data_IF_223033451236
#
_entry.id   IF_223033451236
#
_cell.length_a   1.000
_cell.length_b   1.000
_cell.length_c   1.000
_cell.angle_alpha   90.00
_cell.angle_beta   90.00
_cell.angle_gamma   90.00
#
_symmetry.space_group_name_H-M   'P 1'
#
loop_
_entity.id
_entity.type
_entity.pdbx_description
1 polymer ?
#
# COMPACT_ATOMS: atom_id res chain seq x y z
N UNK A 1 -2.57 29.88 -4.27
CA UNK A 1 -1.81 30.33 -2.44
C UNK A 1 -1.61 28.46 -2.24
N UNK A 2 -0.73 28.34 -1.26
CA UNK A 2 0.01 27.33 -1.47
C UNK A 2 -0.90 26.38 -0.13
N UNK A 3 -1.26 24.79 -0.24
CA UNK A 3 -1.70 24.48 0.23
C UNK A 3 -1.16 23.93 1.52
N UNK A 4 0.15 23.98 1.79
CA UNK A 4 1.39 24.27 2.99
C UNK A 4 0.64 25.09 3.79
N UNK A 5 1.25 26.14 3.49
CA UNK A 5 1.07 27.52 3.99
C UNK A 5 -0.54 27.56 5.01
N UNK A 6 -1.13 27.31 4.27
CA UNK A 6 -3.12 27.40 4.34
C UNK A 6 -3.19 26.16 5.77
N UNK A 7 -2.54 25.17 5.43
CA UNK A 7 -2.00 24.44 6.76
C UNK A 7 -1.75 24.87 7.99
N UNK A 8 -0.14 25.12 7.55
CA UNK A 8 -0.07 26.26 8.73
C UNK A 8 -0.78 26.79 9.61
N UNK A 9 -1.85 27.67 8.59
CA UNK A 9 -2.25 28.85 9.14
C UNK A 9 -3.64 28.23 10.09
N UNK A 10 -4.22 27.16 9.77
CA UNK A 10 -5.04 26.23 10.78
C UNK A 10 -4.71 25.71 11.69
N UNK A 11 -3.56 25.46 11.78
CA UNK A 11 -2.88 24.78 12.95
C UNK A 11 -2.39 25.87 13.54
N UNK A 12 -2.15 27.51 13.60
CA UNK A 12 -1.54 28.56 14.29
C UNK A 12 -3.42 28.59 14.91
N UNK A 13 -4.32 28.95 14.10
CA UNK A 13 -5.30 29.20 14.68
C UNK A 13 -6.04 27.85 15.92
N UNK A 14 -5.42 26.91 15.68
CA UNK A 14 -5.85 25.91 16.87
C UNK A 14 -4.87 25.69 18.05
N UNK A 15 -3.76 26.19 18.02
CA UNK A 15 -2.78 26.21 19.04
C UNK A 15 -3.36 27.50 19.28
N UNK A 16 -3.65 28.83 19.29
CA UNK A 16 -3.88 29.56 20.18
C UNK A 16 -5.47 29.68 21.09
N UNK A 17 -5.88 28.56 20.36
CA UNK A 17 -7.15 28.30 21.33
C UNK A 17 -6.88 27.39 22.29
N UNK A 18 -5.25 26.82 21.88
CA UNK A 18 -5.31 25.43 22.96
C UNK A 18 -3.19 25.28 23.58
N UNK A 19 -2.88 26.91 24.03
CA UNK A 19 -1.69 27.84 23.81
C UNK A 19 -1.13 26.31 24.70
N UNK A 20 -1.34 25.84 25.79
CA UNK A 20 -0.81 25.13 26.48
C UNK A 20 -0.91 23.29 26.12
N UNK A 21 -1.39 23.26 25.57
CA UNK A 21 -1.17 21.80 24.52
C UNK A 21 0.05 22.07 23.75
N UNK A 22 0.13 22.96 23.26
CA UNK A 22 1.39 23.52 22.04
C UNK A 22 2.94 23.60 21.90
N UNK A 23 2.99 23.83 23.76
CA UNK A 23 4.24 24.08 24.33
C UNK A 23 5.44 24.08 23.62
N UNK A 24 5.98 24.70 23.27
CA UNK A 24 7.51 23.89 22.54
C UNK A 24 7.14 23.32 20.94
N UNK A 25 5.76 23.54 20.47
CA UNK A 25 5.78 23.15 19.17
C UNK A 25 5.08 23.94 18.33
N UNK A 26 5.65 24.20 17.00
CA UNK A 26 5.20 25.13 16.11
C UNK A 26 4.15 24.44 15.39
N UNK A 27 3.20 24.89 14.56
CA UNK A 27 2.31 24.87 13.69
C UNK A 27 3.15 24.27 12.33
N UNK A 28 4.37 24.83 11.95
CA UNK A 28 5.38 24.62 10.95
C UNK A 28 5.30 23.27 11.18
N UNK A 29 6.41 23.02 11.80
CA UNK A 29 6.92 21.24 12.85
C UNK A 29 5.62 20.69 12.74
N UNK A 30 4.61 20.93 13.07
CA UNK A 30 3.71 19.77 12.95
C UNK A 30 2.82 19.87 11.90
N UNK A 31 2.64 20.78 10.82
CA UNK A 31 2.50 20.91 9.76
C UNK A 31 3.80 19.89 8.72
N UNK A 32 4.92 19.67 8.61
CA UNK A 32 5.50 19.22 8.66
C UNK A 32 5.57 17.52 9.03
N UNK A 33 5.72 17.22 10.25
CA UNK A 33 5.63 16.13 11.05
C UNK A 33 4.25 15.23 10.16
N UNK A 34 3.11 15.88 9.81
CA UNK A 34 1.98 15.81 9.36
C UNK A 34 2.40 14.98 8.19
N UNK A 35 2.84 16.02 6.72
CA UNK A 35 2.83 15.74 5.90
C UNK A 35 3.90 14.00 5.86
N UNK A 36 4.81 14.09 6.50
CA UNK A 36 5.57 13.04 6.61
C UNK A 36 5.23 11.95 7.41
N UNK A 37 4.02 11.72 7.98
CA UNK A 37 3.60 10.73 8.51
C UNK A 37 1.68 10.99 8.37
N UNK A 38 1.92 11.15 6.77
CA UNK A 38 0.31 10.97 6.13
C UNK A 38 -0.68 9.95 6.27
N UNK A 39 -0.14 8.50 6.53
CA UNK A 39 -0.78 7.61 6.51
C UNK A 39 -0.96 6.90 7.95
N UNK A 40 -1.65 7.05 8.91
CA UNK A 40 -1.48 6.78 10.19
C UNK A 40 -1.42 5.21 10.50
N UNK A 41 -2.85 4.30 10.07
CA UNK A 41 -2.76 2.91 9.73
C UNK A 41 -2.68 2.55 8.44
N UNK A 42 -2.66 1.16 7.85
CA UNK A 42 -2.52 0.52 7.11
C UNK A 42 -4.26 0.67 6.57
N UNK A 43 -4.98 0.57 7.48
CA UNK A 43 -6.49 1.12 6.41
C UNK A 43 -6.47 2.27 5.79
N UNK A 44 -6.01 3.17 6.17
CA UNK A 44 -5.92 5.09 5.74
C UNK A 44 -5.26 4.09 4.01
N UNK A 45 -3.76 3.40 4.35
CA UNK A 45 -3.54 2.84 2.78
C UNK A 45 -3.82 2.37 2.16
N UNK A 46 -4.50 1.29 2.82
CA UNK A 46 -5.98 0.01 1.60
C UNK A 46 -7.04 0.92 1.00
N UNK A 47 -7.46 1.98 1.69
CA UNK A 47 -8.51 3.30 1.35
C UNK A 47 -7.82 4.56 0.08
N UNK A 48 -6.79 4.46 0.70
CA UNK A 48 -6.42 5.14 -0.49
C UNK A 48 -5.75 4.80 -1.86
N UNK A 49 -5.20 3.52 -1.96
CA UNK A 49 -4.56 2.51 -3.09
C UNK A 49 -5.54 1.63 -3.39
N UNK A 50 -6.84 2.05 -2.98
CA UNK A 50 -8.04 1.45 -3.67
C UNK A 50 -8.38 2.04 -4.37
N UNK A 51 -8.51 3.46 -4.33
CA UNK A 51 -9.59 4.71 -5.36
C UNK A 51 -8.27 4.87 -6.25
N UNK A 52 -7.01 4.87 -5.93
CA UNK A 52 -5.50 4.75 -7.15
C UNK A 52 -6.14 3.92 -8.27
N UNK A 53 -6.16 2.49 -7.58
CA UNK A 53 -6.77 1.15 -8.63
C UNK A 53 -7.67 1.17 -9.30
N UNK A 54 -8.67 1.54 -8.93
CA UNK A 54 -10.14 1.58 -9.09
C UNK A 54 -9.90 2.96 -9.91
N UNK A 55 -9.56 3.90 -10.11
CA UNK A 55 -9.31 5.08 -10.71
C UNK A 55 -8.63 4.54 -12.28
N UNK A 56 -7.60 3.62 -12.17
CA UNK A 56 -6.76 3.26 -13.19
C UNK A 56 -7.20 2.12 -14.06
N UNK A 57 -8.42 1.41 -13.19
CA UNK A 57 -8.80 0.57 -14.22
C UNK A 57 -10.15 1.21 -14.91
N UNK A 58 -10.98 2.53 -14.22
CA UNK A 58 -11.77 2.96 -14.86
C UNK A 58 -11.34 3.81 -16.26
N UNK A 59 -9.76 3.91 -16.60
CA UNK A 59 -9.12 4.90 -17.14
C UNK A 59 -8.31 3.79 -18.55
N UNK A 60 -8.47 2.32 -18.08
CA UNK A 60 -8.28 1.38 -18.45
C UNK A 60 -8.88 0.69 -20.28
N UNK A 61 -10.24 1.00 -19.89
CA UNK A 61 -11.54 1.05 -21.01
C UNK A 61 -11.25 2.39 -21.47
N UNK A 62 -10.91 3.15 -22.05
CA UNK A 62 -10.71 4.59 -22.53
C UNK A 62 -9.79 4.24 -23.90
N UNK A 63 -9.22 4.01 -23.99
CA UNK A 63 -8.33 3.10 -24.87
C UNK A 63 -6.74 4.03 -24.64
N UNK A 64 -6.82 4.42 -23.80
CA UNK A 64 -5.08 5.32 -23.33
C UNK A 64 -4.82 4.31 -22.25
N UNK A 65 -4.89 2.68 -22.43
CA UNK A 65 -4.17 1.97 -21.68
C UNK A 65 -2.79 2.22 -21.21
N UNK A 66 -2.26 2.51 -20.49
CA UNK A 66 -0.99 2.76 -20.28
C UNK A 66 -0.46 1.62 -19.41
N UNK A 67 0.89 1.31 -20.03
CA UNK A 67 1.89 -0.30 -19.27
C UNK A 67 1.65 -0.14 -17.99
N UNK A 68 1.05 -1.06 -17.00
CA UNK A 68 0.71 -0.83 -15.79
C UNK A 68 2.14 -1.64 -15.11
N UNK A 69 3.03 -1.04 -14.14
CA UNK A 69 4.19 -1.69 -13.73
C UNK A 69 3.67 -2.48 -12.26
N UNK A 70 4.34 -3.59 -12.78
CA UNK A 70 4.54 -4.56 -11.05
C UNK A 70 5.68 -4.24 -10.50
N UNK A 71 6.06 -3.96 -9.51
CA UNK A 71 7.16 -4.39 -8.54
C UNK A 71 7.42 -5.27 -8.30
N UNK A 72 8.06 -6.06 -8.40
CA UNK A 72 8.69 -7.50 -7.70
C UNK A 72 9.16 -7.28 -6.60
N UNK A 73 8.09 -7.91 -5.59
CA UNK A 73 9.49 -6.72 -4.36
C UNK A 73 8.75 -8.22 -3.00
N UNK A 74 9.87 -8.49 -2.26
CA UNK A 74 9.70 -9.60 -1.22
C UNK A 74 10.65 -9.38 -0.19
N UNK A 75 11.03 -7.84 -0.39
CA UNK A 75 11.22 -7.28 0.79
C UNK A 75 11.33 -6.00 1.19
N UNK A 76 10.70 -4.81 2.18
CA UNK A 76 10.88 -3.84 1.80
C UNK A 76 11.83 -2.88 1.60
N UNK A 77 13.32 -3.11 1.97
CA UNK A 77 14.36 -2.25 0.99
C UNK A 77 14.14 -1.83 -0.64
N UNK A 78 14.11 -3.79 -1.06
CA UNK A 78 13.87 -3.61 -2.29
C UNK A 78 12.76 -2.86 -2.70
N UNK A 79 11.41 -2.47 -2.03
CA UNK A 79 10.45 -1.87 -2.55
C UNK A 79 10.83 0.05 -2.55
N UNK A 80 11.23 -0.07 -1.69
CA UNK A 80 11.68 1.08 -1.13
C UNK A 80 12.66 1.97 -2.64
N UNK A 81 13.76 1.23 -2.73
CA UNK A 81 14.91 1.34 -4.01
C UNK A 81 13.85 1.49 -5.44
N UNK A 82 13.16 0.37 -5.83
CA UNK A 82 12.31 -0.21 -6.87
C UNK A 82 11.45 1.21 -6.70
N UNK A 83 10.70 1.63 -5.85
CA UNK A 83 9.64 2.88 -6.25
C UNK A 83 10.72 4.25 -6.15
N UNK A 84 11.83 4.41 -5.67
CA UNK A 84 12.28 5.58 -6.16
C UNK A 84 12.68 5.73 -7.12
N UNK A 85 13.63 4.60 -7.80
CA UNK A 85 14.33 4.54 -8.87
C UNK A 85 12.86 4.85 -10.07
N UNK A 86 11.83 4.19 -10.23
CA UNK A 86 10.44 4.17 -10.88
C UNK A 86 10.38 5.87 -10.90
N UNK A 87 9.79 6.49 -9.61
CA UNK A 87 9.84 7.98 -9.21
C UNK A 87 10.83 8.65 -10.19
N UNK A 88 12.20 8.16 -10.10
CA UNK A 88 13.19 9.33 -10.70
C UNK A 88 13.46 8.98 -11.81
N UNK A 89 13.08 7.82 -12.36
CA UNK A 89 13.25 7.45 -13.61
C UNK A 89 11.72 8.04 -14.89
N UNK A 90 10.83 8.41 -14.41
CA UNK A 90 9.16 8.23 -14.87
C UNK A 90 8.54 9.35 -14.27
N UNK A 91 9.62 10.32 -13.41
CA UNK A 91 8.72 11.75 -12.96
C UNK A 91 7.47 11.19 -12.24
N UNK A 92 6.60 10.27 -11.94
CA UNK A 92 5.36 9.91 -11.63
C UNK A 92 5.31 8.32 -10.61
N UNK A 93 4.80 8.33 -9.77
CA UNK A 93 4.52 6.60 -9.46
C UNK A 93 3.07 6.18 -10.18
N UNK A 94 2.72 7.22 -11.12
CA UNK A 94 1.31 6.22 -11.81
C UNK A 94 1.34 4.85 -12.32
N UNK A 95 0.44 4.38 -12.27
CA UNK A 95 0.34 3.27 -12.71
C UNK A 95 1.37 1.98 -12.30
N UNK A 96 1.95 2.43 -11.14
CA UNK A 96 2.94 1.34 -10.54
C UNK A 96 1.95 0.59 -9.35
N UNK A 97 2.76 -0.57 -8.98
CA UNK A 97 1.56 -1.67 -8.14
C UNK A 97 2.84 -1.99 -7.70
N UNK A 98 2.45 -3.06 -6.60
CA UNK A 98 3.02 -3.97 -6.53
C UNK A 98 2.13 -5.22 -6.45
N UNK A 99 2.65 -7.02 -6.83
CA UNK A 99 2.33 -7.94 -6.36
C UNK A 99 3.21 -8.56 -5.67
N UNK A 100 2.48 -9.20 -4.60
CA UNK A 100 2.78 -10.20 -3.76
C UNK A 100 2.63 -11.21 -3.78
N UNK A 101 3.76 -12.08 -4.29
CA UNK A 101 3.10 -13.48 -5.12
C UNK A 101 3.65 -14.63 -3.55
N UNK A 102 2.24 -15.73 -3.57
CA UNK A 102 2.99 -16.51 -2.71
C UNK A 102 3.89 -17.20 -2.79
N UNK A 103 4.21 -17.52 -4.37
CA UNK A 103 5.32 -18.29 -4.71
C UNK A 103 6.78 -17.72 -3.84
N UNK A 104 6.40 -16.40 -4.20
CA UNK A 104 7.79 -15.62 -3.40
C UNK A 104 7.71 -15.91 -2.50
N UNK A 105 6.49 -15.71 -1.58
CA UNK A 105 6.52 -15.56 -0.23
C UNK A 105 7.00 -16.89 0.60
N UNK A 106 6.38 -17.73 -0.20
CA UNK A 106 6.62 -19.54 0.23
C UNK A 106 8.49 -19.87 0.12
N UNK A 107 9.12 -19.33 -0.74
CA UNK A 107 10.30 -19.63 -1.14
C UNK A 107 11.51 -18.41 -0.45
N UNK A 108 10.77 -17.21 0.41
CA UNK A 108 11.70 -16.19 0.45
C UNK A 108 11.58 -15.29 1.80
N UNK A 109 10.05 -16.31 2.62
CA UNK A 109 9.46 -15.34 3.63
C UNK A 109 9.46 -16.34 4.64
N UNK A 110 9.40 -17.49 4.04
CA UNK A 110 8.84 -18.76 5.31
C UNK A 110 9.58 -18.89 6.26
N UNK A 111 9.28 -18.82 7.63
CA UNK A 111 9.97 -19.38 8.90
C UNK A 111 10.82 -20.72 8.90
N UNK A 112 10.21 -21.34 8.41
CA UNK A 112 10.37 -22.93 8.01
C UNK A 112 11.68 -23.01 6.89
N UNK A 113 12.17 -22.25 6.40
CA UNK A 113 12.80 -22.65 4.96
C UNK A 113 12.42 -21.89 4.11
N UNK A 114 13.23 -22.32 2.65
CA UNK A 114 12.45 -22.41 1.59
C UNK A 114 11.85 -23.46 1.01
N UNK A 115 10.17 -22.88 0.66
CA UNK A 115 9.56 -23.79 0.63
C UNK A 115 8.86 -23.59 -1.00
N UNK A 116 8.48 -24.63 -1.39
CA UNK A 116 7.71 -24.68 -2.22
C UNK A 116 6.13 -24.25 -2.52
N UNK A 117 5.79 -23.75 -3.80
CA UNK A 117 4.41 -22.41 -3.77
C UNK A 117 2.90 -23.81 -3.61
N UNK A 118 2.47 -24.30 -2.57
CA UNK A 118 1.89 -25.26 -1.98
C UNK A 118 1.33 -24.94 -0.14
N UNK A 119 0.94 -23.24 -0.73
CA UNK A 119 0.48 -23.13 1.07
C UNK A 119 0.89 -23.51 2.21
N UNK A 120 2.26 -24.14 2.25
CA UNK A 120 3.10 -24.49 3.35
C UNK A 120 3.23 -23.02 4.67
N UNK A 121 3.76 -22.03 3.79
CA UNK A 121 4.23 -21.22 4.65
C UNK A 121 3.27 -20.19 5.66
N UNK A 122 3.48 -19.97 6.95
CA UNK A 122 3.18 -19.32 7.66
C UNK A 122 2.03 -18.38 7.15
N UNK A 123 0.67 -18.50 7.93
CA UNK A 123 -0.26 -17.76 7.12
C UNK A 123 -0.13 -16.19 7.35
N UNK A 124 0.70 -15.55 8.46
CA UNK A 124 1.12 -14.54 8.94
C UNK A 124 2.36 -13.78 8.13
N UNK A 125 2.99 -14.38 7.13
CA UNK A 125 3.85 -13.91 6.19
C UNK A 125 3.83 -12.84 5.32
N UNK A 126 2.71 -12.97 4.99
CA UNK A 126 2.12 -12.02 3.86
C UNK A 126 1.58 -10.88 4.30
N UNK A 127 0.81 -10.81 5.32
CA UNK A 127 0.52 -9.59 6.03
C UNK A 127 1.72 -8.98 6.86
N UNK A 128 2.72 -9.69 7.44
CA UNK A 128 4.15 -9.04 7.49
C UNK A 128 4.88 -8.00 6.62
N UNK A 129 4.95 -9.02 5.69
CA UNK A 129 5.40 -8.93 4.36
C UNK A 129 5.09 -7.11 3.87
N UNK A 130 3.55 -6.67 3.75
CA UNK A 130 2.81 -5.86 3.38
C UNK A 130 3.00 -4.56 4.09
N UNK A 131 3.13 -4.85 5.51
CA UNK A 131 3.50 -3.73 6.53
C UNK A 131 5.13 -3.55 6.63
N UNK A 132 5.82 -4.57 6.56
CA UNK A 132 7.46 -4.12 6.09
C UNK A 132 7.52 -3.34 4.70
N UNK A 133 6.76 -3.63 3.46
CA UNK A 133 7.36 -2.59 2.58
C UNK A 133 6.38 -1.41 2.70
N UNK A 134 5.18 -1.59 2.99
CA UNK A 134 4.55 0.43 3.44
C UNK A 134 5.28 1.27 4.26
N UNK A 135 6.25 0.41 5.99
CA UNK A 135 6.77 1.27 6.60
C UNK A 135 8.55 1.40 5.59
N UNK A 136 8.27 0.76 4.32
CA UNK A 136 10.12 1.17 3.88
C UNK A 136 9.37 2.59 2.84
N UNK A 137 8.34 2.44 2.06
CA UNK A 137 7.81 3.41 1.34
C UNK A 137 7.20 4.65 1.85
N UNK A 138 6.84 4.53 2.85
CA UNK A 138 6.71 5.66 3.90
C UNK A 138 7.82 5.98 4.45
N UNK A 139 9.20 5.68 4.94
CA UNK A 139 9.89 6.26 4.64
C UNK A 139 10.81 6.54 3.87
N UNK A 140 10.53 6.25 2.50
CA UNK A 140 11.03 7.34 1.19
C UNK A 140 10.21 8.88 1.24
N UNK A 141 8.69 8.82 1.66
CA UNK A 141 7.80 9.94 1.60
C UNK A 141 8.59 10.74 2.48
N UNK A 142 9.03 10.13 3.82
CA UNK A 142 9.43 11.21 5.10
C UNK A 142 11.13 11.50 4.68
N UNK A 143 11.70 10.92 4.06
CA UNK A 143 12.97 11.52 3.40
C UNK A 143 12.81 12.26 2.63
N UNK A 144 12.58 12.23 1.46
CA UNK A 144 12.10 13.00 -0.03
C UNK A 144 11.41 14.30 1.00
N UNK A 145 10.40 14.37 1.35
CA UNK A 145 9.73 15.72 2.01
C UNK A 145 10.75 16.25 3.06
N UNK A 146 11.69 15.31 3.90
CA UNK A 146 12.69 16.32 4.44
C UNK A 146 13.67 17.27 3.61
N UNK A 147 14.29 16.52 2.52
CA UNK A 147 15.35 17.15 2.08
C UNK A 147 14.45 18.37 1.17
N UNK A 148 13.09 18.65 0.63
CA UNK A 148 12.45 19.85 0.61
C UNK A 148 11.99 20.86 1.41
N UNK A 149 11.78 20.32 2.49
CA UNK A 149 11.71 21.17 3.57
C UNK A 149 13.30 21.69 4.02
N UNK A 150 14.71 20.89 4.12
CA UNK A 150 15.89 22.19 4.05
C UNK A 150 16.05 22.81 3.26
N UNK A 151 15.29 22.50 1.96
CA UNK A 151 15.79 23.49 0.78
C UNK A 151 14.79 24.73 1.53
N UNK A 152 13.58 24.55 1.35
CA UNK A 152 12.68 25.74 1.85
C UNK A 152 13.60 26.56 3.35
N UNK A 153 14.02 25.81 3.87
CA UNK A 153 14.42 26.63 5.04
C UNK A 153 15.71 27.43 4.64
N UNK A 154 16.55 26.76 3.83
CA UNK A 154 17.80 27.57 3.14
C UNK A 154 17.71 28.79 2.36
N UNK A 155 16.53 28.41 1.08
CA UNK A 155 15.93 29.58 0.56
C UNK A 155 15.59 30.53 1.28
N UNK A 156 14.85 30.44 2.41
CA UNK A 156 14.21 31.10 3.00
C UNK A 156 15.46 32.48 4.28
N UNK A 157 16.59 31.51 4.32
CA UNK A 157 17.61 32.45 5.15
C UNK A 157 18.24 32.63 4.33
N UNK A 158 18.60 32.76 2.75
CA UNK A 158 19.38 33.48 1.64
C UNK A 158 18.45 34.45 1.03
N UNK A 159 16.82 34.48 1.62
CA UNK A 159 16.01 35.64 0.53
C UNK A 159 15.81 34.88 -0.62
N UNK A 160 16.00 33.80 -1.22
CA UNK A 160 15.66 33.33 -2.40
C UNK A 160 14.05 33.28 -2.43
N UNK A 161 13.55 32.96 -3.89
CA UNK A 161 12.27 32.22 -4.22
C UNK A 161 12.02 31.33 -3.35
N UNK A 162 10.87 31.29 -3.15
CA UNK A 162 10.21 29.95 -2.21
C UNK A 162 8.99 29.25 -3.15
N UNK A 163 8.55 29.80 -4.13
CA UNK A 163 7.48 29.35 -4.97
C UNK A 163 7.37 27.65 -5.61
N UNK A 164 8.87 27.75 -6.14
CA UNK A 164 9.10 26.47 -6.99
C UNK A 164 8.73 25.25 -5.82
N UNK A 165 9.61 25.49 -4.20
CA UNK A 165 9.72 24.51 -3.60
C UNK A 165 7.78 24.33 -2.69
N UNK A 166 7.70 25.41 -2.79
CA UNK A 166 5.89 25.49 -2.30
C UNK A 166 5.25 24.44 -3.30
N UNK A 167 5.47 25.38 -4.59
CA UNK A 167 4.89 23.94 -5.21
C UNK A 167 4.53 22.33 -5.56
N UNK A 168 6.65 22.13 -5.18
CA UNK A 168 6.79 20.42 -4.77
C UNK A 168 5.95 20.36 -3.37
N UNK A 169 6.42 21.14 -2.60
CA UNK A 169 5.72 20.51 -1.42
C UNK A 169 3.72 19.88 -1.38
N UNK A 170 3.63 21.30 -2.26
CA UNK A 170 1.77 20.76 -2.74
C UNK A 170 1.68 19.89 -3.37
N UNK A 171 2.59 19.56 -4.72
CA UNK A 171 1.97 18.71 -5.66
C UNK A 171 2.95 17.19 -5.36
N UNK A 172 3.33 16.56 -3.71
CA UNK A 172 3.97 15.45 -3.46
C UNK A 172 3.15 14.76 -3.52
N UNK A 173 3.94 13.78 -4.17
CA UNK A 173 3.34 12.47 -4.78
C UNK A 173 3.99 11.01 -3.97
N UNK A 174 3.25 9.97 -3.56
CA UNK A 174 4.15 9.80 -2.57
C UNK A 174 4.55 8.35 -3.41
N UNK A 175 5.50 7.66 -2.60
CA UNK A 175 5.90 6.71 -3.06
C UNK A 175 4.89 4.94 -2.87
N UNK A 176 3.68 5.59 -1.79
CA UNK A 176 2.98 4.39 -1.09
C UNK A 176 2.13 4.02 -2.61
N UNK A 177 2.21 2.80 -3.06
CA UNK A 177 1.70 2.54 -4.39
C UNK A 177 0.37 1.02 -3.45
N UNK A 178 -0.31 0.56 -4.72
CA UNK A 178 -1.20 -0.45 -4.12
C UNK A 178 -0.26 -1.82 -4.02
N UNK A 179 -1.01 -2.66 -3.11
CA UNK A 179 -0.33 -3.76 -2.91
C UNK A 179 -1.51 -4.75 -3.58
N UNK A 180 -1.61 -5.23 -4.42
CA UNK A 180 -2.03 -6.45 -4.55
C UNK A 180 -1.22 -7.80 -3.57
N UNK A 181 -2.30 -8.64 -3.37
CA UNK A 181 -1.41 -9.62 -2.15
C UNK A 181 -2.32 -10.94 -2.55
N UNK A 182 -1.52 -11.81 -3.00
CA UNK A 182 -1.42 -13.38 -3.03
C UNK A 182 -2.23 -13.60 -1.31
N UNK A 183 -3.43 -14.50 -1.43
CA UNK A 183 -4.02 -15.11 -0.30
C UNK A 183 -4.06 -16.75 -0.87
N UNK A 184 -3.48 -16.89 -1.96
CA UNK A 184 -3.43 -18.16 -2.29
C UNK A 184 -4.91 -19.12 -2.04
N UNK A 185 -5.31 -19.90 -1.97
CA UNK A 185 -6.86 -20.71 -2.07
C UNK A 185 -7.19 -20.30 -0.44
N UNK A 186 -6.94 -19.57 0.43
CA UNK A 186 -7.33 -19.04 1.60
C UNK A 186 -6.80 -19.51 2.63
N UNK A 187 -6.47 -20.54 2.59
CA UNK A 187 -5.21 -20.81 4.10
C UNK A 187 -6.66 -22.43 4.63
N UNK A 188 -7.53 -22.11 4.46
CA UNK A 188 -8.44 -23.13 4.52
C UNK A 188 -9.93 -22.85 4.71
N UNK A 189 -11.18 -22.76 5.00
CA UNK A 189 -12.12 -22.19 4.66
C UNK A 189 -12.89 -21.04 4.81
N UNK A 190 -13.55 -20.62 4.36
CA UNK A 190 -13.86 -19.23 4.46
C UNK A 190 -13.77 -18.10 5.79
N UNK A 191 -14.29 -19.37 7.12
CA UNK A 191 -13.64 -18.25 8.21
C UNK A 191 -12.48 -18.07 8.09
N UNK A 192 -11.56 -18.93 7.83
CA UNK A 192 -10.11 -18.69 7.90
C UNK A 192 -9.33 -17.79 6.57
N UNK A 193 -10.09 -17.77 5.49
CA UNK A 193 -9.68 -16.73 4.30
C UNK A 193 -10.36 -15.19 4.77
N UNK A 194 -11.29 -15.05 5.79
CA UNK A 194 -11.68 -14.00 6.46
C UNK A 194 -10.78 -13.41 7.52
N UNK A 195 -10.11 -14.08 8.27
CA UNK A 195 -9.37 -13.47 9.02
C UNK A 195 -7.95 -13.48 8.67
N UNK A 196 -7.17 -13.73 7.72
CA UNK A 196 -6.06 -13.48 6.95
C UNK A 196 -6.55 -12.66 6.15
N UNK A 197 -7.60 -12.29 5.21
CA UNK A 197 -7.71 -11.13 4.37
C UNK A 197 -7.87 -10.30 5.23
N UNK A 198 -8.27 -10.17 6.52
CA UNK A 198 -8.39 -8.92 7.20
C UNK A 198 -7.42 -8.09 8.26
N UNK A 199 -6.52 -9.20 8.14
CA UNK A 199 -4.97 -9.01 8.70
C UNK A 199 -4.35 -8.55 7.33
N UNK A 200 -4.26 -9.41 6.27
CA UNK A 200 -3.80 -8.33 5.06
C UNK A 200 -4.16 -7.20 4.61
N UNK A 201 -5.44 -6.57 5.17
CA UNK A 201 -6.60 -5.20 4.70
C UNK A 201 -5.55 -4.28 6.05
N UNK A 202 -5.80 -5.03 7.16
CA UNK A 202 -5.25 -4.16 7.97
C UNK A 202 -3.79 -3.77 8.07
N UNK A 203 -3.05 -4.44 7.36
CA UNK A 203 -1.54 -4.35 7.07
C UNK A 203 -1.83 -3.43 6.22
N UNK A 204 -2.62 -2.89 5.28
CA UNK A 204 -2.42 -1.86 3.84
C UNK A 204 -2.86 -2.77 2.79
N UNK A 205 -3.12 -3.82 2.47
CA UNK A 205 -3.43 -4.22 1.14
C UNK A 205 -5.21 -4.16 0.66
N UNK A 206 -5.07 -3.37 -0.25
CA UNK A 206 -6.30 -2.46 -1.18
C UNK A 206 -6.43 -3.30 -2.31
N UNK A 207 -5.99 -4.38 -2.49
CA UNK A 207 -6.28 -5.96 -3.52
C UNK A 207 -6.14 -6.94 -2.79
N UNK A 208 -6.68 -8.11 -2.91
CA UNK A 208 -6.43 -9.59 -2.63
C UNK A 208 -6.81 -10.06 -3.69
N UNK A 209 -6.03 -11.76 -3.94
CA UNK A 209 -5.64 -12.50 -5.04
C UNK A 209 -6.26 -13.51 -4.66
N UNK A 210 -6.99 -14.71 -4.77
CA UNK A 210 -7.59 -15.62 -4.52
C UNK A 210 -8.39 -16.95 -5.36
N UNK A 211 -7.51 -17.60 -5.33
CA UNK A 211 -7.61 -19.20 -6.17
C UNK A 211 -8.72 -20.24 -5.70
N UNK A 212 -9.21 -21.00 -7.26
CA UNK A 212 -10.18 -21.86 -6.57
C UNK A 212 -9.97 -23.05 -6.43
N UNK A 213 -8.51 -23.15 -6.17
CA UNK A 213 -7.67 -24.57 -5.64
C UNK A 213 -8.47 -25.09 -4.15
N UNK A 214 -8.38 -26.26 -3.60
CA UNK A 214 -8.54 -26.81 -1.92
C UNK A 214 -7.14 -26.44 -1.31
N UNK A 215 -7.08 -25.89 -0.45
CA UNK A 215 -6.41 -25.02 0.34
C UNK A 215 -4.79 -26.11 0.57
N UNK A 216 -5.38 -27.20 1.14
CA UNK A 216 -4.35 -28.32 1.58
C UNK A 216 -4.09 -29.31 0.67
N UNK A 217 -4.26 -28.60 -0.36
CA UNK A 217 -3.65 -29.69 -1.62
C UNK A 217 -3.15 -28.36 -2.91
N UNK A 218 -3.16 -27.12 -2.46
CA UNK A 218 -2.61 -26.48 -3.27
C UNK A 218 -1.31 -26.57 -4.22
N UNK A 219 -1.49 -26.41 -5.44
CA UNK A 219 0.04 -26.71 -6.17
C UNK A 219 0.37 -25.56 -6.88
N UNK A 220 1.43 -25.21 -7.07
CA UNK A 220 1.84 -23.70 -7.95
C UNK A 220 1.26 -23.89 -8.80
N UNK A 221 0.76 -22.84 -9.69
CA UNK A 221 -0.12 -22.02 -10.72
C UNK A 221 0.71 -22.78 -12.32
N UNK A 222 2.05 -23.15 -12.46
CA UNK A 222 2.57 -23.54 -13.08
C UNK A 222 2.49 -25.42 -13.48
N UNK A 223 1.95 -26.19 -12.41
CA UNK A 223 1.91 -27.67 -12.08
C UNK A 223 1.14 -27.86 -12.61
N UNK A 224 0.30 -29.18 -12.97
CA UNK A 224 -0.79 -30.08 -13.66
C UNK A 224 -1.61 -30.61 -11.98
N UNK A 225 -2.37 -31.21 -12.26
CA UNK A 225 -2.78 -31.77 -11.16
C UNK A 225 -3.88 -30.72 -9.93
N UNK A 226 -3.99 -29.76 -10.10
CA UNK A 226 -4.62 -29.12 -9.16
C UNK A 226 -6.44 -30.16 -9.32
N UNK A 227 -6.38 -29.34 -8.11
CA UNK A 227 -7.70 -30.17 -7.06
C UNK A 227 -8.95 -28.54 -7.21
N UNK A 228 -10.01 -28.86 -7.74
CA UNK A 228 -10.68 -27.24 -7.46
C UNK A 228 -11.68 -27.42 -6.38
N UNK A 229 -12.58 -26.91 -5.68
CA UNK A 229 -13.18 -26.44 -4.99
C UNK A 229 -14.74 -26.21 -5.61
N UNK A 230 -15.85 -26.69 -5.08
CA UNK A 230 -17.23 -26.11 -5.48
C UNK A 230 -17.15 -24.68 -5.91
N UNK A 231 -18.32 -24.44 -6.63
CA UNK A 231 -18.15 -22.98 -7.01
C UNK A 231 -18.89 -21.62 -5.87
N UNK A 232 -20.12 -22.53 -5.56
CA UNK A 232 -20.33 -22.39 -3.86
C UNK A 232 -19.16 -22.04 -2.85
N UNK A 233 -18.08 -23.32 -2.87
CA UNK A 233 -16.96 -22.72 -1.82
C UNK A 233 -16.69 -21.72 -2.28
N UNK A 234 -16.01 -21.49 -3.16
CA UNK A 234 -14.99 -20.44 -3.99
C UNK A 234 -16.16 -19.37 -4.15
N UNK A 235 -17.10 -19.04 -4.36
CA UNK A 235 -17.89 -17.85 -3.85
C UNK A 235 -18.16 -17.47 -2.98
N UNK A 236 -17.78 -18.53 -1.36
CA UNK A 236 -18.42 -18.16 -0.12
C UNK A 236 -16.81 -17.75 0.59
N UNK A 237 -15.73 -18.28 -0.18
CA UNK A 237 -15.08 -17.12 0.38
C UNK A 237 -14.42 -15.87 -0.90
N UNK A 238 -14.71 -15.95 -1.58
CA UNK A 238 -14.76 -14.28 -1.91
C UNK A 238 -15.63 -12.94 -1.35
N UNK A 239 -16.85 -14.03 -0.85
CA UNK A 239 -17.90 -12.98 0.01
C UNK A 239 -17.18 -12.98 1.32
N UNK A 240 -16.42 -13.94 2.37
CA UNK A 240 -15.22 -13.45 3.19
C UNK A 240 -14.86 -12.52 2.86
N UNK A 241 -13.44 -12.09 1.90
CA UNK A 241 -12.16 -11.35 1.96
C UNK A 241 -13.65 -9.70 1.35
N UNK A 242 -14.87 -9.97 0.39
CA UNK A 242 -15.30 -8.44 0.42
C UNK A 242 -16.14 -8.10 1.72
N UNK A 243 -16.54 -8.85 2.70
CA UNK A 243 -17.02 -9.19 4.21
C UNK A 243 -15.88 -8.17 4.71
N UNK A 244 -14.41 -8.88 4.78
CA UNK A 244 -13.17 -8.11 5.35
C UNK A 244 -12.79 -6.51 5.15
N UNK A 245 -13.05 -6.10 3.84
CA UNK A 245 -12.84 -4.92 3.14
C UNK A 245 -14.07 -4.70 3.71
N UNK A 246 -15.36 -4.49 3.73
CA UNK A 246 -16.46 -3.53 4.27
C UNK A 246 -16.29 -3.67 5.60
N UNK A 247 -16.10 -4.39 6.58
CA UNK A 247 -15.89 -4.25 7.74
C UNK A 247 -15.18 -3.30 8.25
N UNK A 248 -14.05 -3.44 7.14
CA UNK A 248 -13.15 -2.33 7.98
C UNK A 248 -13.43 -0.68 7.73
N UNK A 249 -14.13 -0.64 6.26
CA UNK A 249 -14.53 0.41 5.67
C UNK A 249 -13.86 0.78 4.71
N UNK A 250 -12.98 0.11 3.85
CA UNK A 250 -12.30 -0.20 2.65
C UNK A 250 -13.41 -0.76 1.48
N UNK A 251 -14.38 0.24 1.08
CA UNK A 251 -15.30 -0.01 0.36
C UNK A 251 -15.10 -0.17 -1.25
N UNK A 252 -14.12 0.32 -1.64
CA UNK A 252 -13.28 0.88 -2.93
C UNK A 252 -12.76 -1.16 -3.00
N UNK A 253 -12.28 -2.09 -1.88
CA UNK A 253 -10.88 -2.73 -2.10
C UNK A 253 -11.61 -3.83 -3.54
N UNK A 254 -10.13 -4.17 -3.46
CA UNK A 254 -10.42 -5.48 -4.68
C UNK A 254 -10.25 -6.54 -4.92
N UNK A 255 -10.96 -7.44 -5.59
CA UNK A 255 -10.78 -8.63 -5.47
C UNK A 255 -10.35 -9.81 -6.96
N UNK A 256 -9.14 -10.24 -6.70
CA UNK A 256 -8.92 -10.91 -8.24
C UNK A 256 -9.16 -12.23 -8.02
N UNK A 257 -10.27 -12.90 -8.08
CA UNK A 257 -10.74 -14.01 -8.59
C UNK A 257 -9.76 -15.03 -9.96
N UNK A 258 -8.98 -15.96 -9.20
CA UNK A 258 -8.62 -16.81 -9.91
C UNK A 258 -8.95 -18.27 -10.34
N UNK A 259 -9.33 -18.45 -11.23
CA UNK A 259 -9.75 -20.11 -11.74
C UNK A 259 -8.84 -20.64 -12.44
N UNK A 260 -9.03 -22.01 -11.97
CA UNK A 260 -8.02 -23.10 -12.97
C UNK A 260 -8.90 -23.96 -13.50
#
# INVERSE_FOLDING_TARGET
MSAYLDQIAVLESLKAKNADTWKGISAEYATRMQLQNRFKTGIDIAQYTADIMRRDMADYDADTARYTQSLGCWHGFTAQQLAMSVKKHRGTMDKSYIYLSGWMVAALRSKFGPLPDQSMHEKTSVPELIHEIYTFLKQADARELRHIFIELDEARASGASVDGILGRIDGFETHVVPIIADIDAGFGNEEATYLLAKKMIEAGACAIQVENQVSDAKQCGHQAGKVTVPHEDFLSKINAIRYAFLELGVDNGIIVARTD
#
